data_IF_016441928837
#
_entry.id   IF_016441928837
#
_cell.length_a   1.000
_cell.length_b   1.000
_cell.length_c   1.000
_cell.angle_alpha   90.00
_cell.angle_beta   90.00
_cell.angle_gamma   90.00
#
_symmetry.space_group_name_H-M   'P 1'
#
loop_
_entity.id
_entity.type
_entity.pdbx_description
1 polymer ?
#
# COMPACT_ATOMS: atom_id res chain seq x y z
N UNK A 1 -2.31 -12.27 -7.62
CA UNK A 1 -2.64 -12.43 -6.79
C UNK A 1 -4.15 -11.81 -5.88
N UNK A 2 -4.68 -12.62 -5.43
CA UNK A 2 -6.09 -12.10 -4.46
C UNK A 2 -6.17 -12.00 -3.21
N UNK A 3 -6.44 -11.19 -2.77
CA UNK A 3 -6.75 -11.19 -1.13
C UNK A 3 -7.65 -11.75 -0.82
N UNK A 4 -8.10 -13.17 -0.12
CA UNK A 4 -9.26 -13.24 0.22
C UNK A 4 -10.08 -12.65 1.85
N UNK A 5 -10.76 -13.23 2.21
CA UNK A 5 -11.57 -12.51 3.09
C UNK A 5 -10.98 -13.13 4.46
N UNK A 6 -10.17 -14.42 4.55
CA UNK A 6 -9.30 -14.96 5.09
C UNK A 6 -8.20 -14.90 5.56
N UNK A 7 -7.60 -13.64 4.80
CA UNK A 7 -6.52 -12.97 4.71
C UNK A 7 -5.46 -13.04 3.99
N UNK A 8 -5.77 -14.56 3.00
CA UNK A 8 -4.72 -15.10 2.61
C UNK A 8 -4.39 -15.19 1.30
N UNK A 9 -3.22 -14.95 0.54
CA UNK A 9 -3.13 -14.28 -0.80
C UNK A 9 -3.17 -15.96 -2.09
N UNK A 10 -4.51 -15.74 -3.09
CA UNK A 10 -4.31 -16.67 -3.46
C UNK A 10 -3.62 -16.01 -5.36
N UNK A 11 -3.06 -17.27 -5.35
CA UNK A 11 -1.63 -16.77 -6.59
C UNK A 11 -2.11 -17.93 -7.39
N UNK A 12 -2.22 -17.00 -8.99
CA UNK A 12 -2.65 -17.18 -9.93
C UNK A 12 -1.26 -16.67 -11.03
N UNK A 13 -0.67 -17.68 -12.27
CA UNK A 13 -0.15 -17.25 -12.89
C UNK A 13 -0.71 -17.24 -14.46
N UNK A 14 -0.54 -16.07 -14.79
CA UNK A 14 -1.02 -15.63 -16.15
C UNK A 14 -0.44 -15.21 -17.34
N UNK A 15 -0.19 -15.75 -18.62
CA UNK A 15 0.45 -15.60 -19.04
C UNK A 15 -0.36 -14.57 -20.03
N UNK A 16 0.96 -13.74 -20.69
CA UNK A 16 0.67 -12.61 -21.26
C UNK A 16 0.86 -12.46 -22.52
N UNK A 17 -0.13 -12.57 -23.37
CA UNK A 17 0.15 -12.17 -25.00
C UNK A 17 1.00 -11.19 -25.54
N UNK A 18 1.21 -11.53 -26.87
CA UNK A 18 2.52 -10.47 -27.31
C UNK A 18 2.25 -9.28 -27.82
N UNK A 19 0.99 -8.54 -27.50
CA UNK A 19 -0.16 -7.15 -27.69
C UNK A 19 0.10 -6.76 -26.53
N UNK A 20 0.49 -7.76 -24.83
CA UNK A 20 0.78 -6.98 -23.91
C UNK A 20 -1.02 -7.42 -23.28
N UNK A 21 -2.04 -7.87 -24.09
CA UNK A 21 -3.35 -8.20 -23.38
C UNK A 21 -3.09 -9.64 -22.48
N UNK A 22 -3.61 -9.75 -21.22
CA UNK A 22 -4.03 -10.75 -20.66
C UNK A 22 -5.65 -10.84 -20.07
N UNK A 23 -5.89 -12.29 -19.65
CA UNK A 23 -7.14 -12.37 -19.42
C UNK A 23 -7.52 -13.40 -18.19
N UNK A 24 -7.97 -12.83 -17.04
CA UNK A 24 -8.17 -14.13 -16.07
C UNK A 24 -9.32 -14.19 -15.86
N UNK A 25 -9.80 -16.25 -15.59
CA UNK A 25 -10.74 -16.64 -16.04
C UNK A 25 -11.04 -17.48 -14.61
N UNK A 26 -11.73 -17.25 -13.78
CA UNK A 26 -12.39 -18.17 -12.97
C UNK A 26 -12.30 -17.89 -11.11
N UNK A 27 -11.90 -16.20 -11.34
CA UNK A 27 -12.21 -15.76 -10.01
C UNK A 27 -13.77 -15.24 -9.62
N UNK A 28 -13.87 -15.59 -8.46
CA UNK A 28 -15.40 -15.90 -7.84
C UNK A 28 -14.78 -15.26 -5.95
N UNK A 29 -15.52 -14.35 -6.02
CA UNK A 29 -15.48 -13.34 -4.97
C UNK A 29 -16.53 -12.75 -4.48
N UNK A 30 -16.91 -13.35 -3.06
CA UNK A 30 -17.83 -12.44 -2.52
C UNK A 30 -17.86 -11.26 -1.95
N UNK A 31 -17.96 -9.92 -2.68
CA UNK A 31 -17.49 -8.57 -1.75
C UNK A 31 -16.37 -7.69 -2.98
N UNK A 32 -15.75 -6.86 -2.32
CA UNK A 32 -14.39 -6.54 -2.95
C UNK A 32 -13.50 -7.18 -2.96
N UNK A 33 -12.44 -7.11 -4.10
CA UNK A 33 -11.73 -8.01 -4.61
C UNK A 33 -10.51 -6.75 -4.40
N UNK A 34 -9.04 -7.21 -3.74
CA UNK A 34 -8.01 -6.84 -3.82
C UNK A 34 -7.10 -7.91 -4.60
N UNK A 35 -6.51 -7.38 -5.44
CA UNK A 35 -5.60 -7.51 -6.86
C UNK A 35 -4.77 -7.10 -6.87
N UNK A 36 -3.00 -7.82 -7.03
CA UNK A 36 -2.07 -7.71 -7.10
C UNK A 36 -1.01 -8.54 -7.60
N UNK A 37 -0.87 -7.30 -8.71
CA UNK A 37 -0.07 -8.11 -9.81
C UNK A 37 1.71 -7.58 -9.76
N UNK A 38 2.49 -8.26 -10.10
CA UNK A 38 3.96 -8.99 -9.90
C UNK A 38 4.48 -9.27 -11.10
N UNK A 39 5.35 -8.86 -11.85
CA UNK A 39 6.72 -9.94 -12.89
C UNK A 39 7.07 -10.71 -12.92
N UNK A 40 6.90 -11.83 -13.07
CA UNK A 40 7.59 -12.96 -12.88
C UNK A 40 9.09 -13.08 -13.28
N UNK A 41 9.38 -12.43 -13.87
CA UNK A 41 10.57 -11.70 -13.92
C UNK A 41 11.35 -10.67 -12.61
N UNK A 42 12.50 -10.92 -11.89
CA UNK A 42 13.13 -9.68 -10.99
C UNK A 42 13.54 -8.62 -11.99
N UNK A 43 13.08 -7.95 -13.14
CA UNK A 43 13.20 -7.15 -12.91
C UNK A 43 12.85 -6.05 -12.96
N UNK A 44 13.30 -4.86 -12.15
CA UNK A 44 13.25 -3.95 -11.61
C UNK A 44 12.17 -2.61 -12.70
N UNK A 45 10.97 -3.27 -13.20
CA UNK A 45 10.28 -2.90 -14.31
C UNK A 45 8.99 -2.65 -13.35
N UNK A 46 8.62 -1.22 -13.77
CA UNK A 46 7.48 -0.88 -13.12
C UNK A 46 5.93 -1.60 -13.92
N UNK A 47 5.33 -2.54 -13.51
CA UNK A 47 3.98 -2.74 -14.07
C UNK A 47 3.14 -1.75 -14.44
N UNK A 48 2.56 -1.65 -16.17
CA UNK A 48 1.38 -0.86 -16.14
C UNK A 48 0.53 -1.33 -16.69
N UNK A 49 -0.38 -1.63 -15.51
CA UNK A 49 -1.33 -2.34 -16.00
C UNK A 49 -3.00 -1.39 -15.72
N UNK A 50 -3.82 -1.75 -16.72
CA UNK A 50 -5.17 -1.60 -17.01
C UNK A 50 -5.74 -2.42 -17.08
N UNK A 51 -7.24 -2.31 -15.64
CA UNK A 51 -7.99 -3.46 -15.63
C UNK A 51 -9.21 -3.26 -16.22
N UNK A 52 -10.29 -3.73 -17.07
CA UNK A 52 -11.22 -3.52 -17.62
C UNK A 52 -11.99 -4.97 -17.06
N UNK A 53 -13.41 -5.28 -16.19
CA UNK A 53 -13.97 -5.48 -16.07
C UNK A 53 -15.55 -5.61 -16.01
N UNK A 54 -16.15 -6.58 -16.32
CA UNK A 54 -17.68 -6.62 -16.45
C UNK A 54 -18.43 -5.89 -15.69
N UNK A 55 -18.21 -6.38 -14.29
CA UNK A 55 -18.81 -5.67 -12.86
C UNK A 55 -18.90 -4.49 -13.09
N UNK A 56 -17.77 -3.37 -13.94
CA UNK A 56 -17.62 -2.09 -13.91
C UNK A 56 -19.00 -1.98 -14.85
N UNK A 57 -19.28 -2.79 -16.13
CA UNK A 57 -20.02 -1.98 -16.51
C UNK A 57 -21.51 -2.97 -16.50
N UNK A 58 -21.75 -3.53 -15.48
CA UNK A 58 -22.95 -4.17 -15.52
C UNK A 58 -23.78 -3.77 -14.91
N UNK A 59 -23.70 -1.73 -14.27
CA UNK A 59 -24.61 -0.76 -13.65
C UNK A 59 -25.50 -0.20 -14.94
N UNK A 60 -26.04 -0.66 -15.56
CA UNK A 60 -27.21 0.22 -16.68
C UNK A 60 -27.94 0.78 -15.80
N UNK A 61 -28.32 1.93 -15.13
CA UNK A 61 -29.13 2.43 -14.89
C UNK A 61 -30.76 2.09 -15.31
N UNK A 62 -31.53 0.90 -15.23
CA UNK A 62 -32.81 0.78 -15.95
C UNK A 62 -33.73 2.07 -16.06
N UNK A 63 -33.46 2.91 -15.35
CA UNK A 63 -33.96 4.42 -15.48
C UNK A 63 -33.26 5.32 -14.38
N UNK A 64 -32.93 6.39 -14.94
CA UNK A 64 -32.31 7.87 -13.98
C UNK A 64 -33.53 8.63 -13.95
N UNK A 65 -34.09 8.34 -12.54
CA UNK A 65 -35.48 9.32 -12.34
C UNK A 65 -35.06 10.61 -11.51
N UNK A 66 -34.57 11.81 -12.41
CA UNK A 66 -34.51 13.06 -11.71
C UNK A 66 -35.44 13.58 -10.92
N UNK A 67 -35.44 13.97 -9.55
CA UNK A 67 -36.62 14.65 -8.85
C UNK A 67 -36.09 15.93 -9.20
N UNK A 68 -36.50 17.19 -9.76
CA UNK A 68 -36.62 18.40 -9.54
C UNK A 68 -37.20 19.15 -8.59
N UNK A 69 -36.00 20.06 -7.92
CA UNK A 69 -37.12 20.94 -6.92
C UNK A 69 -36.61 22.13 -8.07
N UNK A 70 -37.73 23.23 -7.18
CA UNK A 70 -37.80 24.09 -7.71
C UNK A 70 -37.38 25.29 -6.46
N UNK A 71 -35.92 26.07 -6.54
CA UNK A 71 -35.74 27.60 -5.41
C UNK A 71 -36.89 27.88 -5.68
N UNK A 72 -37.88 28.26 -4.94
CA UNK A 72 -38.87 29.36 -5.30
C UNK A 72 -40.24 28.94 -5.59
N UNK A 73 -41.35 29.63 -5.86
CA UNK A 73 -42.53 29.25 -6.58
C UNK A 73 -42.85 29.75 -7.95
N UNK A 74 -42.12 29.43 -8.77
CA UNK A 74 -42.51 29.74 -10.61
C UNK A 74 -44.01 29.84 -10.62
N UNK A 75 -44.29 30.38 -11.38
CA UNK A 75 -45.75 30.23 -11.96
C UNK A 75 -45.91 29.01 -12.39
N UNK A 76 -47.04 28.76 -12.61
CA UNK A 76 -47.31 27.43 -13.13
C UNK A 76 -47.33 27.22 -14.63
N UNK A 77 -47.30 28.10 -15.41
CA UNK A 77 -47.35 28.33 -16.71
C UNK A 77 -45.70 28.01 -17.05
N UNK A 78 -44.49 28.36 -16.15
CA UNK A 78 -43.07 28.14 -16.85
C UNK A 78 -42.83 26.89 -15.76
N UNK A 79 -43.19 26.24 -15.17
CA UNK A 79 -43.35 24.59 -14.61
C UNK A 79 -42.59 23.77 -15.55
N UNK A 80 -43.51 23.43 -16.46
CA UNK A 80 -43.83 22.70 -18.04
C UNK A 80 -42.05 22.65 -18.77
N UNK A 81 -41.50 23.90 -18.47
CA UNK A 81 -40.67 24.29 -19.82
C UNK A 81 -39.21 24.17 -18.62
N UNK A 82 -39.55 23.84 -17.56
CA UNK A 82 -38.18 24.24 -16.65
C UNK A 82 -38.35 22.36 -16.41
N UNK A 83 -39.00 22.03 -16.66
CA UNK A 83 -38.59 19.73 -16.47
C UNK A 83 -38.59 19.44 -17.74
N UNK A 84 -38.36 20.26 -18.41
CA UNK A 84 -38.12 19.63 -19.56
C UNK A 84 -36.41 19.11 -20.17
N UNK A 85 -36.19 18.13 -20.26
CA UNK A 85 -34.74 17.69 -20.47
C UNK A 85 -34.37 18.54 -21.45
N UNK A 86 -33.41 18.90 -21.37
CA UNK A 86 -32.62 19.90 -22.44
C UNK A 86 -31.36 18.65 -23.09
N UNK A 87 -32.52 18.47 -24.31
CA UNK A 87 -31.75 17.60 -25.06
C UNK A 87 -30.53 18.65 -26.42
N UNK A 88 -29.25 18.35 -25.65
CA UNK A 88 -28.09 18.81 -26.04
C UNK A 88 -27.59 18.14 -26.91
N UNK A 89 -27.42 18.07 -28.60
CA UNK A 89 -26.70 18.16 -29.43
C UNK A 89 -25.69 17.00 -29.04
N UNK A 90 -25.12 15.87 -29.33
CA UNK A 90 -23.57 15.16 -28.52
C UNK A 90 -22.70 15.99 -29.60
N UNK A 91 -22.78 17.28 -30.52
CA UNK A 91 -21.73 18.14 -30.52
C UNK A 91 -21.34 18.75 -30.12
N UNK A 92 -22.40 19.35 -28.74
CA UNK A 92 -22.15 20.24 -27.51
C UNK A 92 -21.02 19.74 -26.76
N UNK A 93 -20.93 18.21 -27.01
CA UNK A 93 -19.76 17.40 -25.91
C UNK A 93 -18.76 16.77 -26.90
N UNK A 94 -18.83 16.97 -28.24
CA UNK A 94 -17.42 16.44 -29.26
C UNK A 94 -16.53 17.67 -28.72
N UNK A 95 -16.55 18.46 -28.57
CA UNK A 95 -15.68 19.39 -28.05
C UNK A 95 -15.19 19.14 -26.67
N UNK A 96 -14.17 18.20 -25.92
CA UNK A 96 -14.19 18.08 -24.66
C UNK A 96 -13.89 18.87 -23.93
N UNK A 97 -13.71 20.05 -23.99
CA UNK A 97 -13.10 21.11 -23.55
C UNK A 97 -11.31 20.51 -23.06
N UNK A 98 -10.80 21.74 -22.80
CA UNK A 98 -9.20 21.70 -22.44
C UNK A 98 -9.43 20.78 -20.92
N UNK A 99 -9.50 19.54 -21.65
CA UNK A 99 -9.47 18.33 -20.17
C UNK A 99 -7.97 18.96 -19.47
N UNK A 100 -7.88 18.86 -18.12
CA UNK A 100 -6.88 19.26 -17.37
C UNK A 100 -6.04 18.01 -17.63
N UNK A 101 -4.79 18.71 -17.85
CA UNK A 101 -3.56 17.54 -18.00
C UNK A 101 -3.37 16.59 -17.00
N UNK A 102 -3.42 15.05 -17.68
CA UNK A 102 -3.42 13.90 -16.36
C UNK A 102 -2.26 14.40 -15.70
N UNK A 103 -2.66 14.37 -14.47
CA UNK A 103 -1.59 14.80 -13.60
C UNK A 103 -1.01 13.34 -13.19
N UNK A 104 0.03 13.08 -13.50
CA UNK A 104 1.08 11.68 -13.48
C UNK A 104 1.51 11.68 -12.36
N UNK A 105 0.94 10.94 -11.07
CA UNK A 105 1.47 10.76 -10.00
C UNK A 105 2.71 9.47 -10.12
N UNK A 106 3.73 10.46 -10.53
CA UNK A 106 4.91 9.30 -10.24
C UNK A 106 5.70 9.41 -8.81
N UNK A 107 4.59 8.35 -8.08
CA UNK A 107 5.26 8.17 -7.16
C UNK A 107 6.01 7.01 -7.08
N UNK A 108 7.15 7.32 -6.57
CA UNK A 108 7.82 6.28 -5.97
C UNK A 108 7.41 5.33 -4.92
N UNK A 109 7.17 4.25 -5.12
CA UNK A 109 6.30 3.35 -4.51
C UNK A 109 7.32 2.81 -3.23
N UNK A 110 6.60 3.43 -1.73
CA UNK A 110 7.72 3.09 -0.51
C UNK A 110 7.27 1.67 -0.45
N UNK A 111 8.42 1.03 -0.03
CA UNK A 111 8.81 -0.20 0.69
C UNK A 111 8.01 -0.17 2.38
N UNK A 112 7.21 -1.40 2.43
CA UNK A 112 7.01 -1.54 3.75
C UNK A 112 7.18 -1.22 5.25
N UNK A 113 8.73 -1.19 4.61
CA UNK A 113 9.69 -0.52 6.09
C UNK A 113 9.71 1.08 6.25
N UNK A 114 9.59 1.48 5.07
CA UNK A 114 9.40 2.75 5.10
C UNK A 114 7.93 3.47 5.16
N UNK A 115 7.10 2.32 4.96
CA UNK A 115 5.65 3.08 5.09
C UNK A 115 5.63 2.73 6.66
N UNK A 116 5.89 1.81 6.89
CA UNK A 116 5.80 1.54 9.03
C UNK A 116 6.78 2.97 9.79
N UNK A 117 7.89 3.20 9.07
CA UNK A 117 8.81 4.40 9.65
C UNK A 117 7.74 5.76 9.24
N UNK A 118 7.20 5.46 8.31
CA UNK A 118 6.72 7.05 8.24
C UNK A 118 5.37 7.56 9.17
N UNK A 119 4.32 6.09 9.43
CA UNK A 119 3.54 6.18 10.31
C UNK A 119 4.37 5.71 11.77
N UNK A 120 4.93 5.45 12.10
CA UNK A 120 5.20 5.19 13.55
C UNK A 120 6.85 5.84 13.95
N UNK A 121 7.54 6.65 13.33
CA UNK A 121 8.86 7.48 13.67
C UNK A 121 8.39 8.74 13.86
N UNK A 122 9.05 9.58 14.54
CA UNK A 122 8.48 10.98 14.80
C UNK A 122 9.54 11.90 15.31
N UNK A 123 9.74 12.93 15.17
CA UNK A 123 10.33 14.12 15.33
C UNK A 123 11.62 13.93 14.91
N UNK A 124 12.69 13.79 16.14
CA UNK A 124 14.11 13.64 15.59
C UNK A 124 14.15 12.32 15.27
N UNK A 125 13.85 11.53 15.15
CA UNK A 125 13.62 9.84 14.33
C UNK A 125 13.66 9.84 12.82
N UNK A 126 12.58 10.87 12.69
CA UNK A 126 12.54 10.69 11.57
C UNK A 126 13.66 11.59 9.94
N UNK A 127 14.45 11.23 10.55
CA UNK A 127 16.09 12.04 9.98
C UNK A 127 15.64 11.69 8.70
N UNK A 128 16.87 12.15 7.21
CA UNK A 128 17.16 11.27 6.37
C UNK A 128 18.42 10.53 6.53
N UNK A 129 19.34 10.69 7.26
CA UNK A 129 20.69 9.99 7.46
C UNK A 129 20.82 8.71 8.10
N UNK A 130 19.41 8.06 8.56
CA UNK A 130 19.33 6.36 8.99
C UNK A 130 19.56 5.72 8.02
N UNK A 131 20.02 4.51 8.40
CA UNK A 131 19.49 3.11 7.91
C UNK A 131 18.48 2.75 8.41
N UNK A 132 17.75 2.58 7.60
CA UNK A 132 16.24 1.31 8.24
C UNK A 132 16.79 0.20 7.58
N UNK A 133 16.45 -0.32 8.39
CA UNK A 133 16.84 -2.76 8.06
C UNK A 133 15.48 -2.93 9.14
N UNK A 134 14.65 -3.59 7.79
CA UNK A 134 13.75 -4.00 7.66
C UNK A 134 13.70 -5.54 8.51
N UNK A 135 13.63 -5.77 9.78
CA UNK A 135 13.29 -7.43 10.10
C UNK A 135 12.00 -8.15 9.91
N UNK A 136 10.63 -7.20 9.92
CA UNK A 136 9.58 -8.26 9.20
C UNK A 136 9.88 -8.52 7.49
N UNK A 137 10.51 -8.00 6.61
CA UNK A 137 10.70 -8.38 4.95
C UNK A 137 12.11 -9.29 5.46
N UNK A 138 12.83 -9.47 6.58
CA UNK A 138 14.09 -10.52 6.18
C UNK A 138 13.58 -11.60 6.79
N UNK A 139 13.53 -12.95 6.35
CA UNK A 139 13.76 -13.95 6.77
C UNK A 139 14.56 -14.36 7.48
N UNK A 140 15.56 -14.24 7.32
CA UNK A 140 16.98 -14.40 7.73
C UNK A 140 17.22 -14.27 9.38
N UNK A 141 16.18 -13.16 9.73
CA UNK A 141 16.34 -12.46 11.16
C UNK A 141 15.78 -13.32 12.35
N UNK A 142 15.41 -14.13 11.54
CA UNK A 142 14.41 -15.54 12.66
C UNK A 142 15.49 -16.36 12.64
N UNK A 143 16.71 -16.75 12.59
CA UNK A 143 17.93 -17.42 12.51
C UNK A 143 19.11 -16.64 14.05
N UNK A 144 18.50 -15.89 14.36
CA UNK A 144 19.65 -14.69 14.79
C UNK A 144 19.10 -14.82 16.58
N UNK A 145 19.38 -14.95 17.64
CA UNK A 145 19.02 -15.09 18.61
C UNK A 145 18.74 -13.84 19.40
N UNK A 146 18.80 -12.52 19.17
CA UNK A 146 18.91 -11.20 19.16
C UNK A 146 19.26 -10.27 18.25
N UNK A 147 18.33 -9.36 18.26
CA UNK A 147 18.44 -7.94 17.33
C UNK A 147 20.01 -7.39 17.40
N UNK A 148 20.95 -7.67 18.53
CA UNK A 148 22.06 -6.91 18.92
C UNK A 148 23.22 -7.87 17.80
N UNK A 149 23.02 -9.28 17.99
CA UNK A 149 23.96 -10.20 17.02
C UNK A 149 23.40 -9.40 15.40
N UNK A 150 22.05 -9.38 15.14
CA UNK A 150 21.98 -9.12 14.02
C UNK A 150 22.20 -8.15 13.62
N UNK A 151 22.12 -7.06 14.27
CA UNK A 151 22.91 -5.51 13.40
C UNK A 151 23.97 -6.02 13.51
N UNK A 152 25.20 -6.17 14.08
CA UNK A 152 26.70 -6.70 13.57
C UNK A 152 26.98 -6.58 12.19
N UNK A 153 26.29 -7.57 11.58
CA UNK A 153 26.58 -8.19 10.27
C UNK A 153 25.82 -6.88 9.38
N UNK A 154 25.10 -6.27 9.53
CA UNK A 154 24.19 -5.58 8.68
C UNK A 154 24.41 -3.77 9.17
N UNK A 155 25.30 -3.36 10.12
CA UNK A 155 25.77 -2.23 10.30
C UNK A 155 27.09 -2.06 10.15
N UNK A 156 27.83 -1.24 9.46
CA UNK A 156 29.10 -1.45 9.48
C UNK A 156 29.66 -0.53 10.38
N UNK A 157 30.58 -1.26 11.19
CA UNK A 157 31.45 -0.22 12.45
C UNK A 157 30.35 -0.29 13.43
N UNK A 158 29.38 -1.12 13.50
CA UNK A 158 28.83 -0.86 15.01
C UNK A 158 29.63 -2.30 15.58
N UNK A 159 30.11 -1.82 16.93
CA UNK A 159 30.41 -3.18 17.62
C UNK A 159 29.94 -3.44 18.84
N UNK A 160 29.40 -4.64 19.64
CA UNK A 160 28.94 -4.36 20.56
C UNK A 160 29.25 -5.71 21.42
N UNK A 161 29.64 -4.95 22.49
CA UNK A 161 30.92 -5.92 23.51
C UNK A 161 29.87 -6.38 24.63
N UNK A 162 30.14 -7.90 24.93
CA UNK A 162 29.21 -8.93 25.51
C UNK A 162 28.58 -7.96 26.94
N UNK A 163 29.80 -6.84 27.45
CA UNK A 163 29.56 -6.08 28.42
C UNK A 163 28.11 -5.38 28.30
N UNK A 164 27.78 -5.33 27.30
CA UNK A 164 26.22 -4.53 26.75
C UNK A 164 26.99 -2.82 26.16
N UNK A 165 28.36 -2.43 26.06
CA UNK A 165 28.72 -1.15 25.66
C UNK A 165 28.81 -1.51 24.01
N UNK A 166 27.62 -0.36 23.57
CA UNK A 166 28.26 0.04 22.08
C UNK A 166 28.86 0.70 21.58
N UNK A 167 29.39 0.39 20.93
CA UNK A 167 30.09 1.20 19.83
C UNK A 167 30.16 1.49 17.96
N UNK A 168 30.16 2.78 17.97
CA UNK A 168 29.97 2.95 16.42
C UNK A 168 30.80 3.67 15.81
N UNK A 169 31.92 3.13 15.04
CA UNK A 169 32.92 4.03 14.70
C UNK A 169 33.63 4.94 15.61
N UNK A 170 33.90 4.00 17.16
CA UNK A 170 34.46 4.62 18.46
C UNK A 170 33.68 5.62 18.92
N UNK A 171 32.48 5.67 18.53
CA UNK A 171 31.27 6.92 19.24
C UNK A 171 30.88 5.57 20.26
N UNK A 172 30.09 6.37 21.23
CA UNK A 172 29.13 5.49 22.18
C UNK A 172 27.71 5.69 21.18
N UNK A 173 26.92 4.27 21.32
CA UNK A 173 26.13 4.14 21.10
C UNK A 173 24.75 4.07 21.94
N UNK A 174 23.73 4.61 21.73
CA UNK A 174 22.57 4.65 22.90
C UNK A 174 21.58 3.79 21.85
N UNK A 175 20.51 2.80 23.07
CA UNK A 175 19.54 2.65 22.40
C UNK A 175 17.72 2.57 22.83
N UNK A 176 17.26 2.92 21.69
CA UNK A 176 15.44 3.19 22.19
C UNK A 176 14.61 2.41 21.71
N UNK A 177 13.81 2.27 22.42
CA UNK A 177 12.32 1.27 21.72
C UNK A 177 11.34 1.70 21.74
N UNK A 178 11.26 1.65 20.64
CA UNK A 178 9.21 3.04 20.33
C UNK A 178 9.88 4.41 20.80
N UNK A 179 11.13 4.93 20.37
CA UNK A 179 11.86 6.39 20.92
C UNK A 179 11.72 6.58 22.38
N UNK A 180 11.46 5.41 22.91
CA UNK A 180 11.78 5.89 24.48
C UNK A 180 13.09 5.05 24.64
N UNK A 181 14.18 5.54 25.29
CA UNK A 181 15.35 5.29 25.81
C UNK A 181 15.95 3.78 26.99
N UNK A 182 16.59 2.84 26.11
CA UNK A 182 16.22 1.17 26.93
C UNK A 182 17.63 0.95 27.19
N UNK A 183 18.25 -0.36 27.98
CA UNK A 183 19.75 -0.56 28.05
C UNK A 183 19.64 -1.59 27.15
N UNK A 184 21.06 -1.65 27.01
CA UNK A 184 21.25 -2.93 25.73
C UNK A 184 21.02 -4.51 26.48
N UNK A 185 20.76 -4.48 27.72
CA UNK A 185 20.63 -5.92 28.24
C UNK A 185 18.61 -5.79 28.18
N UNK A 186 17.58 -5.04 27.82
CA UNK A 186 16.84 -4.85 27.89
C UNK A 186 16.18 -4.99 25.91
N UNK A 187 17.10 -4.72 25.20
CA UNK A 187 16.93 -4.60 23.92
C UNK A 187 17.17 -6.08 23.32
N UNK A 188 18.37 -6.56 23.95
CA UNK A 188 18.60 -8.42 23.69
C UNK A 188 17.63 -8.98 24.14
N UNK A 189 16.88 -8.75 25.11
CA UNK A 189 15.55 -9.72 25.79
C UNK A 189 14.19 -9.11 24.70
N UNK A 190 14.31 -8.38 23.87
CA UNK A 190 12.88 -8.24 23.26
C UNK A 190 13.21 -9.58 21.74
N UNK A 191 12.23 -10.52 21.72
CA UNK A 191 12.22 -11.13 20.53
C UNK A 191 12.01 -10.69 19.21
N UNK A 192 12.86 -11.18 18.59
CA UNK A 192 12.88 -10.95 17.00
C UNK A 192 11.42 -10.94 16.07
N UNK A 193 10.83 -11.74 16.04
CA UNK A 193 9.70 -11.95 15.65
C UNK A 193 8.62 -10.55 15.78
N UNK A 194 9.25 -9.58 17.17
CA UNK A 194 8.48 -8.57 17.76
C UNK A 194 8.78 -7.22 17.57
N UNK A 195 9.73 -7.47 16.58
CA UNK A 195 10.37 -6.34 15.90
C UNK A 195 10.30 -6.03 14.51
N UNK A 196 9.55 -5.21 13.84
CA UNK A 196 9.12 -4.27 12.81
C UNK A 196 10.20 -4.06 11.87
N UNK A 197 11.27 -2.88 12.65
CA UNK A 197 12.43 -2.08 11.76
C UNK A 197 13.48 -1.70 12.84
N UNK A 198 14.38 -1.28 12.42
CA UNK A 198 15.53 -1.42 13.31
C UNK A 198 15.69 0.35 12.35
N UNK A 199 15.91 1.28 12.94
CA UNK A 199 16.70 2.15 12.64
C UNK A 199 18.23 2.87 13.45
N UNK A 200 19.11 2.57 12.31
CA UNK A 200 20.44 3.13 12.91
C UNK A 200 21.14 4.27 12.35
N UNK A 201 21.34 5.27 13.68
CA UNK A 201 21.89 6.59 13.21
C UNK A 201 23.31 6.46 13.38
N UNK A 202 23.97 7.01 12.21
CA UNK A 202 25.38 7.07 12.88
C UNK A 202 25.92 8.61 13.40
N UNK A 203 26.77 8.35 14.42
CA UNK A 203 27.32 10.09 15.08
C UNK A 203 27.36 10.97 13.99
N UNK A 204 27.29 11.78 14.21
CA UNK A 204 26.27 12.39 15.02
C UNK A 204 25.14 12.49 15.18
N UNK A 205 24.36 11.51 16.12
CA UNK A 205 22.78 12.26 16.58
C UNK A 205 22.58 12.83 17.96
N UNK A 206 21.66 13.58 17.40
CA UNK A 206 20.98 14.92 18.41
C UNK A 206 20.48 14.13 20.14
N UNK A 207 20.08 13.25 19.23
CA UNK A 207 19.56 12.40 21.01
C UNK A 207 20.37 11.37 21.40
N UNK A 208 21.53 11.27 21.35
CA UNK A 208 22.97 10.73 21.98
C UNK A 208 23.06 11.99 22.58
N UNK A 209 24.15 11.51 23.94
CA UNK A 209 24.98 12.30 24.34
C UNK A 209 26.09 12.01 24.14
N UNK A 210 26.71 13.24 23.79
CA UNK A 210 28.07 13.10 23.51
C UNK A 210 28.08 13.76 21.72
N UNK A 211 26.75 13.63 21.26
CA UNK A 211 26.98 13.50 19.46
C UNK A 211 26.95 11.88 19.38
N UNK A 212 26.72 11.07 20.24
CA UNK A 212 27.25 10.17 19.81
C UNK A 212 26.58 9.17 19.51
N UNK A 213 26.30 7.36 18.03
CA UNK A 213 25.69 6.95 17.60
C UNK A 213 23.94 6.57 18.22
N UNK A 214 23.33 6.32 17.37
CA UNK A 214 22.09 5.63 17.98
C UNK A 214 21.13 4.52 17.50
N UNK A 215 20.62 3.58 17.85
CA UNK A 215 19.98 2.63 17.17
C UNK A 215 18.49 2.36 18.08
N UNK A 216 17.77 3.07 17.17
CA UNK A 216 16.29 2.72 17.35
C UNK A 216 15.69 1.34 17.02
N UNK A 217 15.16 1.08 17.93
CA UNK A 217 14.19 -0.46 17.66
C UNK A 217 12.50 -0.44 17.72
N UNK A 218 11.84 -0.31 16.66
CA UNK A 218 10.28 -0.57 16.75
C UNK A 218 9.78 -1.81 16.66
N UNK A 219 8.63 -1.81 17.30
CA UNK A 219 7.89 -2.84 18.18
C UNK A 219 6.91 -3.03 16.52
N UNK A 220 6.00 -4.61 16.36
CA UNK A 220 5.48 -4.97 15.52
C UNK A 220 4.18 -4.25 16.53
N UNK A 221 2.87 -3.36 15.65
CA UNK A 221 1.88 -2.95 16.18
C UNK A 221 0.57 -3.60 15.46
N UNK A 222 0.34 -4.09 14.59
CA UNK A 222 -0.26 -5.00 13.90
C UNK A 222 -1.04 -4.19 12.69
N UNK A 223 -0.86 -4.79 11.41
CA UNK A 223 -1.81 -3.55 10.79
C UNK A 223 -0.98 -3.84 9.35
N UNK A 224 0.53 -4.62 9.51
CA UNK A 224 1.86 -4.37 9.05
C UNK A 224 1.13 -5.64 7.68
N UNK A 225 0.44 -6.29 7.48
CA UNK A 225 -0.01 -7.21 6.78
C UNK A 225 -0.61 -6.41 5.19
N UNK A 226 -1.07 -5.12 5.99
CA UNK A 226 -2.27 -4.37 4.56
C UNK A 226 -1.12 -3.48 3.64
N UNK A 227 0.59 -3.31 4.60
CA UNK A 227 1.79 -2.88 3.54
C UNK A 227 1.77 -3.58 2.33
N UNK A 228 1.62 -2.73 1.29
CA UNK A 228 1.81 -2.86 -0.14
C UNK A 228 3.15 -2.99 -0.49
N UNK A 229 3.57 -4.42 -1.08
CA UNK A 229 4.90 -5.05 -1.09
C UNK A 229 4.93 -4.03 -2.29
N UNK A 230 6.47 -3.56 -2.29
CA UNK A 230 6.82 -2.53 -3.16
C UNK A 230 6.51 -3.30 -4.64
N UNK A 231 6.93 -2.42 -5.85
CA UNK A 231 6.88 -2.92 -7.11
C UNK A 231 5.49 -3.86 -7.47
N UNK A 232 4.62 -3.78 -6.45
CA UNK A 232 2.79 -4.82 -7.01
C UNK A 232 1.66 -3.26 -7.07
N UNK A 233 1.43 -3.66 -8.69
CA UNK A 233 0.70 -2.78 -8.55
C UNK A 233 -0.92 -3.52 -8.30
N UNK A 234 -1.90 -2.27 -7.37
CA UNK A 234 -2.60 -3.13 -6.47
C UNK A 234 -4.26 -2.39 -6.93
N UNK A 235 -4.71 -3.12 -7.49
CA UNK A 235 -5.95 -2.53 -7.77
C UNK A 235 -7.80 -3.17 -6.96
N UNK A 236 -8.02 -1.85 -6.59
CA UNK A 236 -9.56 -2.46 -5.62
C UNK A 236 -10.44 -2.63 -6.89
N UNK A 237 -11.02 -4.16 -6.78
CA UNK A 237 -11.85 -4.53 -7.46
C UNK A 237 -13.37 -4.34 -6.64
N UNK A 238 -14.39 -2.94 -6.81
CA UNK A 238 -15.42 -2.88 -6.15
C UNK A 238 -16.66 -3.83 -6.93
N UNK A 239 -17.14 -5.07 -6.62
CA UNK A 239 -18.33 -5.70 -7.23
C UNK A 239 -18.83 -6.78 -6.25
N UNK A 240 -20.26 -6.64 -6.69
CA UNK A 240 -20.89 -8.18 -6.35
C UNK A 240 -20.71 -9.09 -7.05
N UNK A 241 -20.19 -9.96 -7.19
CA UNK A 241 -20.75 -11.12 -8.36
C UNK A 241 -21.53 -11.98 -7.77
N UNK A 242 -22.84 -12.23 -8.04
CA UNK A 242 -23.75 -12.79 -7.11
C UNK A 242 -23.18 -13.97 -7.84
N UNK A 243 -23.43 -14.85 -6.76
CA UNK A 243 -22.56 -16.41 -6.56
C UNK A 243 -23.61 -17.31 -7.51
N UNK A 244 -24.94 -17.10 -8.35
CA UNK A 244 -25.54 -17.87 -8.95
C UNK A 244 -26.32 -16.29 -10.26
N UNK A 245 -25.67 -16.81 -11.09
CA UNK A 245 -26.58 -15.83 -12.45
C UNK A 245 -27.02 -16.87 -13.00
N UNK A 246 -28.86 -16.63 -12.72
CA UNK A 246 -29.96 -17.45 -13.81
C UNK A 246 -29.76 -16.76 -14.90
N UNK A 247 -29.32 -17.33 -15.75
CA UNK A 247 -29.46 -16.83 -17.07
C UNK A 247 -30.77 -16.78 -17.83
N UNK A 248 -31.80 -15.94 -17.96
CA UNK A 248 -33.16 -16.22 -18.63
C UNK A 248 -32.76 -16.28 -20.10
N UNK A 249 -33.08 -17.47 -20.47
CA UNK A 249 -33.57 -18.61 -21.65
C UNK A 249 -33.82 -17.76 -23.09
N UNK A 250 -34.89 -16.67 -22.74
CA UNK A 250 -35.61 -15.95 -23.18
C UNK A 250 -35.35 -15.02 -24.23
N UNK A 251 -33.70 -14.40 -23.90
CA UNK A 251 -33.20 -13.43 -24.68
C UNK A 251 -32.23 -14.14 -25.73
N UNK A 252 -31.94 -15.13 -26.19
CA UNK A 252 -31.06 -15.74 -26.97
C UNK A 252 -32.45 -16.47 -28.24
N UNK A 253 -32.12 -15.27 -29.22
CA UNK A 253 -32.28 -15.95 -30.82
C UNK A 253 -31.19 -16.16 -31.13
N UNK A 254 -31.48 -17.31 -31.84
CA UNK A 254 -30.70 -17.98 -32.76
C UNK A 254 -30.10 -17.18 -34.02
#
# INVERSE_FOLDING_TARGET
MLLTKTGEWDEQQVTVSPDGSFSISNWLFEDNALLAFSGTKSNNQTLDISISSQLDSSYEALAVAGRTFFVGNPPAAVRPNLTKPVDAPETLFADRGTLLPAVIVKAALKTPAQQFNEEHASGLFKSGDERIISIMDDPSAAGYVNVLNYLQGRVAGLQIAPTGVARWRGGPVVFFLDEMRISAQQVASIPMPDIAIVKAYPPPFFGAPGGGGAVAIYTRRGGEASYLPGNRQVFKIRGYTAAATALEMRKVRL
#
